data_IF_569734943835
#
_entry.id   IF_569734943835
#
_cell.length_a   1.000
_cell.length_b   1.000
_cell.length_c   1.000
_cell.angle_alpha   90.00
_cell.angle_beta   90.00
_cell.angle_gamma   90.00
#
_symmetry.space_group_name_H-M   'P 1'
#
loop_
_entity.id
_entity.type
_entity.pdbx_description
1 polymer ?
#
# COMPACT_ATOMS: atom_id res chain seq x y z
N UNK A 1 35.50 -8.89 -11.62
CA UNK A 1 35.48 -8.83 -10.16
C UNK A 1 34.25 -8.01 -10.04
N UNK A 2 33.49 -8.33 -8.93
CA UNK A 2 32.36 -7.64 -8.42
C UNK A 2 32.62 -6.92 -7.53
N UNK A 3 31.53 -5.93 -7.02
CA UNK A 3 31.95 -5.14 -5.98
C UNK A 3 31.78 -5.83 -4.70
N UNK A 4 32.45 -5.65 -3.28
CA UNK A 4 32.66 -6.03 -2.47
C UNK A 4 31.29 -6.64 -1.54
N UNK A 5 30.00 -6.05 -1.71
CA UNK A 5 29.16 -6.13 -1.03
C UNK A 5 27.80 -6.97 -2.00
N UNK A 6 28.51 -7.39 -3.24
CA UNK A 6 27.90 -7.66 -4.09
C UNK A 6 27.98 -9.64 -4.20
N UNK A 7 26.78 -10.34 -4.65
CA UNK A 7 26.74 -11.77 -5.00
C UNK A 7 27.54 -12.08 -6.46
N UNK A 8 28.66 -12.95 -6.89
CA UNK A 8 29.21 -13.58 -7.77
C UNK A 8 28.01 -15.03 -8.07
N UNK A 9 27.60 -14.77 -9.08
CA UNK A 9 27.32 -16.12 -9.42
C UNK A 9 27.42 -16.63 -11.04
N UNK A 10 28.92 -16.46 -11.54
CA UNK A 10 29.50 -16.96 -12.56
C UNK A 10 30.32 -16.07 -13.06
N UNK A 11 31.35 -16.54 -14.30
CA UNK A 11 31.50 -16.23 -15.02
C UNK A 11 31.63 -16.37 -16.45
N UNK A 12 31.23 -15.23 -17.69
CA UNK A 12 30.70 -15.58 -18.79
C UNK A 12 32.33 -15.99 -19.79
N UNK A 13 32.31 -16.86 -20.53
CA UNK A 13 33.17 -17.30 -21.42
C UNK A 13 34.29 -15.60 -22.06
N UNK A 14 34.13 -14.91 -22.37
CA UNK A 14 34.31 -13.86 -22.41
C UNK A 14 35.43 -12.87 -20.87
N UNK A 15 35.57 -13.61 -19.89
CA UNK A 15 35.60 -13.38 -18.80
C UNK A 15 35.02 -11.95 -17.94
N UNK A 16 33.81 -11.97 -18.13
CA UNK A 16 32.96 -11.17 -17.33
C UNK A 16 32.24 -11.75 -16.23
N UNK A 17 32.35 -11.34 -15.17
CA UNK A 17 31.22 -11.44 -13.99
C UNK A 17 30.20 -11.28 -14.24
N UNK A 18 29.13 -12.22 -13.31
CA UNK A 18 27.62 -12.08 -13.60
C UNK A 18 27.54 -11.77 -12.07
N UNK A 19 26.94 -10.51 -11.67
CA UNK A 19 26.61 -10.05 -10.32
C UNK A 19 25.49 -9.50 -10.17
N UNK A 20 25.17 -10.08 -8.78
CA UNK A 20 23.31 -10.04 -8.39
C UNK A 20 24.07 -8.78 -7.41
N UNK A 21 23.47 -7.71 -7.89
CA UNK A 21 23.84 -6.07 -6.44
C UNK A 21 22.82 -5.90 -5.91
N UNK A 22 23.19 -5.61 -4.58
CA UNK A 22 22.40 -5.27 -3.83
C UNK A 22 21.62 -4.13 -3.92
N UNK A 23 20.67 -3.74 -3.21
CA UNK A 23 19.49 -2.77 -3.01
C UNK A 23 20.89 -1.44 -3.24
N UNK A 24 20.05 0.03 -4.25
CA UNK A 24 20.49 1.03 -4.77
C UNK A 24 22.03 0.87 -5.47
N UNK A 25 22.56 -0.28 -5.71
CA UNK A 25 23.61 -0.81 -6.67
C UNK A 25 23.36 -1.10 -8.12
N UNK A 26 24.13 -0.46 -8.89
CA UNK A 26 23.51 -1.35 -10.74
C UNK A 26 25.25 -1.45 -11.43
N UNK A 27 24.97 -1.48 -12.26
CA UNK A 27 25.92 -1.60 -13.91
C UNK A 27 26.25 -3.22 -13.29
N UNK A 28 27.26 -3.52 -14.52
CA UNK A 28 27.60 -5.14 -15.15
C UNK A 28 28.37 -5.49 -13.69
N UNK A 29 28.96 -5.28 -12.52
CA UNK A 29 30.28 -5.49 -11.77
C UNK A 29 29.29 -4.40 -10.40
N UNK A 30 28.08 -3.60 -9.76
CA UNK A 30 27.51 -3.57 -9.14
C UNK A 30 28.13 -2.43 -8.09
N UNK A 31 29.47 -1.54 -8.95
CA UNK A 31 30.26 -0.89 -8.76
C UNK A 31 29.93 0.77 -8.99
N UNK A 32 28.17 0.81 -9.62
CA UNK A 32 27.88 2.32 -9.74
C UNK A 32 26.92 2.07 -8.28
N UNK A 33 26.23 3.27 -8.32
CA UNK A 33 25.39 3.59 -7.02
C UNK A 33 24.77 4.67 -7.48
N UNK A 34 23.28 5.08 -7.18
CA UNK A 34 22.15 5.60 -6.97
C UNK A 34 22.41 6.70 -5.96
N UNK A 35 22.96 8.27 -6.03
CA UNK A 35 23.05 8.96 -4.95
C UNK A 35 21.50 9.23 -4.24
N UNK A 36 20.55 9.08 -5.27
CA UNK A 36 19.27 9.25 -4.75
C UNK A 36 18.75 8.83 -3.38
N UNK A 37 18.56 7.57 -3.08
CA UNK A 37 18.29 7.15 -1.90
C UNK A 37 19.27 6.87 -1.15
N UNK A 38 20.91 7.37 -1.46
CA UNK A 38 21.95 7.61 -0.02
C UNK A 38 21.96 8.46 0.18
N UNK A 39 21.34 9.71 0.19
CA UNK A 39 21.47 11.02 0.53
C UNK A 39 21.67 11.20 1.86
N UNK A 40 22.71 11.25 2.45
CA UNK A 40 23.05 11.21 3.78
C UNK A 40 21.87 12.16 4.98
N UNK A 41 21.01 13.00 4.00
CA UNK A 41 20.88 14.02 5.21
C UNK A 41 18.76 13.86 5.10
N UNK A 42 18.34 13.15 4.38
CA UNK A 42 16.92 12.51 4.38
C UNK A 42 16.65 11.97 3.33
N UNK A 43 16.41 10.42 3.60
CA UNK A 43 15.21 9.70 2.86
C UNK A 43 14.72 10.61 2.09
N UNK A 44 14.15 10.03 0.35
CA UNK A 44 13.15 10.43 0.41
C UNK A 44 11.62 10.23 0.08
N UNK A 45 12.22 9.03 1.21
CA UNK A 45 10.94 8.24 1.37
C UNK A 45 10.18 9.15 2.94
N UNK A 46 9.40 9.47 3.15
CA UNK A 46 8.73 9.36 4.43
C UNK A 46 8.47 7.93 5.32
N UNK A 47 7.87 8.40 6.58
CA UNK A 47 7.50 7.33 7.39
C UNK A 47 8.12 5.75 7.30
N UNK A 48 9.51 5.82 7.44
CA UNK A 48 10.08 4.82 7.17
C UNK A 48 9.94 4.16 5.68
N UNK A 49 9.62 4.53 4.77
CA UNK A 49 9.30 4.28 3.53
C UNK A 49 11.21 3.76 3.07
N UNK A 50 10.64 2.49 2.39
CA UNK A 50 12.09 2.00 1.98
C UNK A 50 12.24 3.01 0.55
N UNK A 51 13.44 3.32 0.09
CA UNK A 51 13.96 4.20 -1.11
C UNK A 51 14.38 2.92 -2.04
N UNK A 52 13.91 2.89 -2.92
CA UNK A 52 14.17 2.07 -4.18
C UNK A 52 14.90 2.87 -5.54
N UNK A 53 16.31 3.31 -5.71
CA UNK A 53 16.38 3.96 -6.78
C UNK A 53 15.76 3.12 -8.24
N UNK A 54 15.64 3.82 -9.44
CA UNK A 54 15.39 3.24 -10.93
C UNK A 54 16.11 3.80 -11.55
N UNK A 55 16.69 2.49 -12.77
CA UNK A 55 17.63 2.57 -14.12
C UNK A 55 16.85 3.92 -14.98
N UNK A 56 15.76 3.78 -14.71
CA UNK A 56 14.70 4.44 -15.94
C UNK A 56 14.98 5.88 -16.03
N UNK A 57 16.26 6.73 -16.14
CA UNK A 57 16.77 7.53 -16.75
C UNK A 57 16.21 8.28 -18.24
N UNK A 58 15.77 7.17 -19.01
CA UNK A 58 15.33 7.58 -20.43
C UNK A 58 14.13 7.64 -20.65
N UNK A 59 12.64 7.16 -19.94
CA UNK A 59 11.59 7.28 -20.30
C UNK A 59 11.10 7.95 -18.80
N UNK A 60 11.27 8.48 -17.84
CA UNK A 60 10.85 8.91 -16.61
C UNK A 60 11.77 9.84 -16.34
N UNK A 61 10.51 10.96 -15.65
CA UNK A 61 11.39 12.15 -14.65
C UNK A 61 11.64 11.64 -12.98
N UNK A 62 10.90 10.05 -12.84
CA UNK A 62 11.30 9.61 -11.64
C UNK A 62 12.68 8.98 -11.42
N UNK A 63 13.58 9.26 -10.66
CA UNK A 63 14.99 8.64 -10.37
C UNK A 63 14.80 7.53 -8.96
N UNK A 64 13.66 7.34 -8.55
CA UNK A 64 13.24 6.44 -7.46
C UNK A 64 11.55 6.20 -7.47
N UNK A 65 11.58 4.99 -6.42
CA UNK A 65 10.27 4.97 -5.90
C UNK A 65 10.36 4.43 -4.47
N UNK A 66 9.57 4.68 -3.79
CA UNK A 66 9.08 4.19 -2.38
C UNK A 66 8.24 3.11 -1.93
N UNK A 67 8.67 2.16 -1.38
CA UNK A 67 7.97 1.12 -0.54
C UNK A 67 7.27 1.25 0.64
N UNK A 68 6.27 1.52 0.47
CA UNK A 68 6.09 1.88 1.70
C UNK A 68 5.37 1.35 2.90
N UNK A 69 5.49 1.28 4.31
CA UNK A 69 5.08 0.81 5.05
C UNK A 69 3.66 0.42 5.04
N UNK A 70 2.85 -0.05 5.45
CA UNK A 70 1.72 -0.81 6.14
C UNK A 70 0.92 0.57 7.03
N UNK A 71 -0.06 0.83 6.26
CA UNK A 71 -1.13 2.23 6.73
C UNK A 71 -0.42 3.70 6.35
N UNK A 72 0.51 3.51 5.50
CA UNK A 72 1.16 4.49 4.67
C UNK A 72 0.77 4.56 2.96
N UNK A 73 0.67 5.36 2.69
CA UNK A 73 0.66 5.63 1.12
C UNK A 73 0.96 7.20 0.07
N UNK A 74 0.97 7.23 -0.77
CA UNK A 74 1.86 8.23 -1.65
C UNK A 74 2.79 8.26 -2.15
N UNK A 75 3.20 9.12 -3.25
CA UNK A 75 4.58 8.93 -3.69
C UNK A 75 5.84 8.99 -2.98
N UNK A 76 5.96 9.41 -1.83
CA UNK A 76 7.04 9.61 -0.79
C UNK A 76 6.31 8.92 0.28
N UNK A 77 4.87 8.13 0.78
CA UNK A 77 4.71 7.65 1.60
C UNK A 77 4.36 8.67 2.72
N UNK A 78 3.78 9.48 2.25
CA UNK A 78 3.41 11.05 3.18
C UNK A 78 2.08 10.78 3.28
N UNK A 79 1.35 10.14 3.07
CA UNK A 79 -0.14 10.00 2.98
C UNK A 79 -0.03 9.16 4.30
N UNK A 80 -1.09 9.04 5.55
CA UNK A 80 -1.36 7.92 6.33
C UNK A 80 -3.08 7.80 6.34
N UNK A 81 -2.94 6.26 6.08
CA UNK A 81 -4.09 5.54 5.77
C UNK A 81 -5.37 5.49 6.54
N UNK A 82 -6.47 6.11 6.51
CA UNK A 82 -7.56 5.99 7.08
C UNK A 82 -7.85 4.82 8.10
N UNK A 83 -8.16 4.50 9.24
CA UNK A 83 -8.04 3.24 9.90
C UNK A 83 -9.21 2.85 10.24
N UNK A 84 -9.93 1.80 9.27
CA UNK A 84 -11.56 1.59 9.82
C UNK A 84 -11.39 0.00 10.42
N UNK A 85 -12.01 -0.19 11.38
CA UNK A 85 -12.46 -1.46 11.91
C UNK A 85 -13.32 -1.51 12.26
N UNK A 86 -13.93 -2.66 11.34
CA UNK A 86 -15.26 -3.07 11.44
C UNK A 86 -15.49 -4.27 12.28
N UNK A 87 -16.45 -4.67 13.39
CA UNK A 87 -16.65 -5.49 14.34
C UNK A 87 -18.17 -6.36 14.16
N UNK A 88 -17.80 -7.73 13.88
CA UNK A 88 -19.27 -8.48 13.06
C UNK A 88 -19.68 -8.71 14.59
N UNK A 89 -20.61 -8.90 14.61
CA UNK A 89 -21.88 -9.63 16.04
C UNK A 89 -21.53 -10.96 16.18
N UNK A 90 -21.84 -11.68 16.95
CA UNK A 90 -21.42 -13.20 17.20
C UNK A 90 -22.05 -14.23 16.12
N UNK A 91 -23.21 -13.48 16.21
CA UNK A 91 -24.27 -14.53 15.21
C UNK A 91 -24.75 -13.82 13.76
N UNK A 92 -23.29 -13.58 13.28
CA UNK A 92 -23.26 -13.28 11.69
C UNK A 92 -22.68 -14.39 11.22
N UNK A 93 -23.30 -15.03 9.90
CA UNK A 93 -22.37 -15.81 9.50
C UNK A 93 -21.65 -14.96 8.21
N UNK A 94 -20.43 -14.79 8.50
CA UNK A 94 -19.19 -14.38 8.13
C UNK A 94 -18.49 -15.34 6.68
N UNK A 95 -18.42 -15.25 5.57
CA UNK A 95 -17.84 -15.51 4.50
C UNK A 95 -16.23 -15.28 4.92
N UNK A 96 -15.51 -16.20 3.87
CA UNK A 96 -13.95 -16.41 4.49
C UNK A 96 -13.25 -14.99 3.75
N UNK A 97 -14.05 -13.91 2.73
CA UNK A 97 -13.39 -13.01 2.90
C UNK A 97 -15.17 -12.12 1.91
N UNK A 98 -14.79 -10.49 2.34
CA UNK A 98 -15.22 -9.58 2.04
C UNK A 98 -15.03 -8.51 0.95
N UNK A 99 -15.60 -7.98 0.34
CA UNK A 99 -15.56 -6.80 -0.22
C UNK A 99 -16.12 -5.11 0.79
N UNK A 100 -15.25 -4.74 0.24
CA UNK A 100 -15.21 -3.29 0.93
C UNK A 100 -15.12 -2.07 -0.30
N UNK A 101 -16.48 -1.44 -0.22
CA UNK A 101 -16.93 0.02 -1.23
C UNK A 101 -16.74 1.36 -0.33
N UNK A 102 -15.90 2.26 -1.28
CA UNK A 102 -15.67 3.69 -0.95
C UNK A 102 -16.33 4.66 -1.71
N UNK A 103 -16.97 5.50 -1.72
CA UNK A 103 -17.44 6.32 -2.75
C UNK A 103 -16.87 7.94 -2.18
N UNK A 104 -16.30 8.40 -3.06
CA UNK A 104 -15.68 9.43 -2.81
C UNK A 104 -17.24 11.01 -3.60
N UNK A 105 -18.34 11.56 -3.26
CA UNK A 105 -18.75 12.20 -3.74
C UNK A 105 -17.83 13.42 -3.49
N UNK A 106 -18.26 14.21 -4.62
CA UNK A 106 -16.85 15.58 -5.20
C UNK A 106 -18.69 16.10 -5.85
N UNK A 107 -18.32 17.72 -5.64
CA UNK A 107 -19.63 18.48 -6.10
C UNK A 107 -19.14 19.10 -7.48
N UNK A 108 -20.34 18.76 -8.42
CA UNK A 108 -20.63 18.93 -9.65
C UNK A 108 -19.42 17.72 -10.16
N UNK A 109 -19.54 17.04 -10.20
CA UNK A 109 -18.55 15.71 -10.43
C UNK A 109 -19.13 14.11 -10.61
N UNK A 110 -18.84 13.28 -11.65
CA UNK A 110 -18.89 12.19 -11.33
C UNK A 110 -18.35 11.47 -9.83
N UNK A 111 -19.25 10.82 -8.72
CA UNK A 111 -18.85 10.52 -7.84
C UNK A 111 -17.26 9.05 -8.33
N UNK A 112 -16.48 9.54 -7.17
CA UNK A 112 -15.37 8.38 -8.05
C UNK A 112 -15.42 7.15 -6.64
N UNK A 113 -15.04 6.19 -7.27
CA UNK A 113 -15.48 4.66 -6.48
C UNK A 113 -14.42 4.57 -6.30
N UNK A 114 -14.22 3.14 -5.25
CA UNK A 114 -12.81 2.39 -4.82
C UNK A 114 -13.43 1.20 -3.82
N UNK A 115 -12.53 0.06 -4.67
CA UNK A 115 -13.15 -1.80 -3.87
C UNK A 115 -11.66 -1.82 -3.33
N UNK A 116 -11.81 -2.73 -2.50
CA UNK A 116 -10.96 -3.59 -1.51
C UNK A 116 -11.66 -4.95 -1.25
N UNK A 117 -10.84 -5.76 -0.84
CA UNK A 117 -11.12 -7.54 -0.07
C UNK A 117 -10.45 -7.35 1.58
N UNK A 118 -11.12 -8.20 1.85
CA UNK A 118 -10.42 -8.75 3.16
C UNK A 118 -10.41 -10.22 3.32
N UNK A 119 -10.12 -10.90 3.45
CA UNK A 119 -9.62 -12.27 3.77
C UNK A 119 -10.12 -11.91 5.64
N UNK A 120 -11.66 -12.20 6.23
CA UNK A 120 -11.94 -12.83 7.76
C UNK A 120 -11.45 -13.88 8.44
N UNK A 121 -10.06 -13.78 9.44
CA UNK A 121 -9.63 -15.06 10.06
C UNK A 121 -10.91 -15.56 10.96
N UNK A 122 -11.09 -17.09 11.25
CA UNK A 122 -11.64 -17.81 11.31
C UNK A 122 -12.10 -16.94 12.95
N UNK A 123 -11.17 -16.64 13.62
CA UNK A 123 -11.70 -16.26 15.15
C UNK A 123 -11.62 -14.95 15.40
N UNK A 124 -11.47 -14.23 14.24
CA UNK A 124 -11.57 -13.00 14.30
C UNK A 124 -12.45 -12.28 14.17
N UNK A 125 -13.66 -11.19 15.63
CA UNK A 125 -14.93 -10.66 15.45
C UNK A 125 -14.67 -9.19 14.83
N UNK A 126 -13.12 -8.55 14.27
CA UNK A 126 -13.17 -7.34 13.64
C UNK A 126 -11.88 -8.01 12.78
N UNK A 127 -12.15 -7.06 11.47
CA UNK A 127 -11.08 -6.71 10.28
C UNK A 127 -10.70 -5.38 10.78
N UNK A 128 -9.61 -4.69 10.25
CA UNK A 128 -8.85 -4.03 10.13
C UNK A 128 -8.75 -3.48 8.67
N UNK A 129 -9.21 -2.66 8.10
CA UNK A 129 -9.28 -1.80 6.68
C UNK A 129 -8.07 -0.64 7.10
N UNK A 130 -7.36 -0.72 6.00
CA UNK A 130 -6.82 0.62 5.59
C UNK A 130 -6.72 1.25 4.47
N UNK A 131 -7.08 2.48 4.11
CA UNK A 131 -7.79 3.15 2.81
C UNK A 131 -7.18 4.66 2.86
N UNK A 132 -6.59 4.93 1.27
CA UNK A 132 -5.77 5.82 1.66
C UNK A 132 -6.14 7.07 0.36
N UNK A 133 -7.69 7.06 -0.24
CA UNK A 133 -7.68 7.77 -1.02
C UNK A 133 -9.38 8.65 -0.34
N UNK A 134 -9.15 9.80 -0.71
CA UNK A 134 -10.39 10.42 0.23
C UNK A 134 -11.90 9.13 0.03
N UNK A 135 -13.01 9.69 0.78
CA UNK A 135 -14.38 8.42 0.80
C UNK A 135 -15.50 9.45 1.48
N UNK A 136 -16.70 9.26 1.52
CA UNK A 136 -17.69 10.02 1.66
C UNK A 136 -18.48 8.91 2.55
N UNK A 137 -18.62 7.71 1.63
CA UNK A 137 -19.33 6.95 2.28
C UNK A 137 -18.46 5.39 1.78
N UNK A 138 -18.83 4.40 2.67
CA UNK A 138 -17.89 3.25 3.04
C UNK A 138 -19.16 2.48 3.29
N UNK A 139 -19.02 0.75 2.66
CA UNK A 139 -19.74 0.00 3.14
C UNK A 139 -19.04 -1.62 2.91
N UNK A 140 -19.79 -2.75 3.22
CA UNK A 140 -18.83 -3.58 3.06
C UNK A 140 -20.64 -4.90 2.35
N UNK A 141 -19.71 -4.99 1.35
CA UNK A 141 -20.59 -6.54 0.52
C UNK A 141 -20.20 -7.80 1.26
N UNK A 142 -20.78 -8.64 1.72
CA UNK A 142 -20.58 -10.10 1.79
C UNK A 142 -21.26 -10.80 0.84
N UNK A 143 -20.87 -12.29 0.57
CA UNK A 143 -21.15 -13.36 0.04
C UNK A 143 -22.62 -13.47 -0.89
N UNK A 144 -23.36 -13.00 -0.42
CA UNK A 144 -25.20 -13.05 -0.75
C UNK A 144 -25.39 -12.09 -0.83
N UNK A 145 -24.88 -11.03 -1.35
CA UNK A 145 -25.30 -9.58 -1.81
C UNK A 145 -25.87 -9.08 -0.87
N UNK A 146 -25.18 -8.86 0.68
CA UNK A 146 -26.19 -7.98 2.03
C UNK A 146 -24.89 -7.56 2.04
N UNK A 147 -25.04 -5.86 2.08
CA UNK A 147 -24.68 -4.80 2.07
C UNK A 147 -24.62 -4.33 3.85
N UNK A 148 -23.94 -4.18 4.03
CA UNK A 148 -23.81 -3.17 5.67
C UNK A 148 -23.19 -2.42 5.44
N UNK A 149 -23.34 -1.08 5.89
CA UNK A 149 -22.92 0.36 5.62
C UNK A 149 -22.05 0.60 6.97
N UNK A 150 -20.76 1.34 6.64
CA UNK A 150 -19.87 1.50 7.25
C UNK A 150 -19.88 2.64 8.45
N UNK A 151 -20.37 3.54 7.22
CA UNK A 151 -19.87 5.56 7.83
C UNK A 151 -20.29 5.99 6.53
N UNK A 152 -20.96 6.77 7.01
CA UNK A 152 -21.59 8.06 5.86
C UNK A 152 -20.95 9.66 6.74
N UNK A 153 -19.91 10.24 5.90
CA UNK A 153 -19.64 11.54 6.26
C UNK A 153 -20.01 12.59 5.80
N UNK A 154 -20.00 13.90 6.08
CA UNK A 154 -20.31 14.98 5.20
C UNK A 154 -18.94 15.59 4.40
N UNK A 155 -18.31 15.60 5.48
CA UNK A 155 -16.55 16.23 5.22
C UNK A 155 -15.48 14.73 5.55
N UNK A 156 -14.73 14.53 4.53
CA UNK A 156 -13.62 13.25 4.73
C UNK A 156 -12.76 14.04 5.09
N UNK A 157 -12.06 13.38 6.68
CA UNK A 157 -11.14 13.65 7.21
C UNK A 157 -10.00 12.61 6.84
N UNK A 158 -8.38 13.23 6.74
CA UNK A 158 -7.64 12.25 6.17
C UNK A 158 -6.86 11.36 7.92
N UNK A 159 -6.97 10.22 7.31
CA UNK A 159 -6.05 9.47 8.53
C UNK A 159 -7.14 9.34 9.48
N UNK A 160 -8.44 8.95 9.46
CA UNK A 160 -8.95 8.80 10.53
C UNK A 160 -9.36 7.21 10.79
N UNK A 161 -9.42 7.66 12.20
CA UNK A 161 -10.47 6.13 12.97
C UNK A 161 -11.66 6.16 12.94
N UNK A 162 -12.02 5.06 12.58
CA UNK A 162 -13.43 4.63 12.20
C UNK A 162 -13.89 3.57 13.35
N UNK A 163 -14.71 3.31 13.63
CA UNK A 163 -14.85 1.97 14.53
C UNK A 163 -16.84 2.15 13.98
N UNK A 164 -17.11 1.04 13.51
CA UNK A 164 -18.49 0.59 13.33
C UNK A 164 -18.80 -0.80 13.82
N UNK A 165 -19.83 -1.44 14.42
CA UNK A 165 -19.80 -2.67 15.01
C UNK A 165 -21.47 -2.86 13.92
N UNK A 166 -21.46 -4.26 13.05
CA UNK A 166 -22.30 -4.59 12.40
C UNK A 166 -23.80 -5.11 13.16
N UNK A 167 -24.12 -4.45 13.54
CA UNK A 167 -26.05 -5.25 14.30
C UNK A 167 -26.85 -5.66 13.30
N UNK A 168 -26.93 -7.02 13.57
CA UNK A 168 -28.50 -7.37 12.60
C UNK A 168 -29.72 -6.49 13.83
N UNK A 169 -30.21 -5.32 12.64
CA UNK A 169 -31.63 -4.52 13.20
C UNK A 169 -32.17 -5.39 13.27
N UNK A 170 -32.96 -6.23 14.22
CA UNK A 170 -34.03 -7.04 13.98
C UNK A 170 -35.40 -5.90 14.08
#
# INVERSE_FOLDING_TARGET
MCSPDSLCIGVLPNNRSICICPLNRWGSRCLLSDIVCQSDKTSPCNNSGQCVATDEQMISDKKFICICPKGFSGERCEIVDSKIIVTFHKDMILPSSILIHFIQVINNSLPENGSTFKNIPINHKSIIIRWSRPFHIAFTELSDNNYYLITVQKTYHPSAIISTENTINC
#
